data_IF_483725935079
#
_entry.id   IF_483725935079
#
_cell.length_a   1.000
_cell.length_b   1.000
_cell.length_c   1.000
_cell.angle_alpha   90.00
_cell.angle_beta   90.00
_cell.angle_gamma   90.00
#
_symmetry.space_group_name_H-M   'P 1'
#
loop_
_entity.id
_entity.type
_entity.pdbx_description
1 polymer ?
#
# COMPACT_ATOMS: atom_id res chain seq x y z
N UNK A 1 13.03 8.28 -15.21
CA UNK A 1 10.97 8.43 -14.30
C UNK A 1 9.86 7.28 -14.24
N UNK A 2 9.62 7.24 -12.42
CA UNK A 2 8.83 6.36 -12.44
C UNK A 2 8.00 6.37 -12.50
N UNK A 3 7.26 5.43 -13.13
CA UNK A 3 5.67 5.84 -14.05
C UNK A 3 4.36 5.44 -12.37
N UNK A 4 4.48 6.51 -12.00
CA UNK A 4 3.10 6.83 -10.62
C UNK A 4 1.97 6.45 -11.42
N UNK A 5 1.24 5.76 -10.49
CA UNK A 5 -0.05 5.19 -10.88
C UNK A 5 -0.61 5.55 -9.85
N UNK A 6 -2.49 6.70 -9.80
CA UNK A 6 -3.14 6.66 -9.24
C UNK A 6 -4.14 5.77 -9.36
N UNK A 7 -4.85 5.66 -8.15
CA UNK A 7 -6.35 4.80 -8.14
C UNK A 7 -7.30 4.79 -6.65
N UNK A 8 -8.08 4.70 -6.82
CA UNK A 8 -8.65 4.32 -5.57
C UNK A 8 -9.25 2.89 -5.12
N UNK A 9 -8.88 2.30 -4.24
CA UNK A 9 -9.47 1.08 -3.64
C UNK A 9 -9.32 0.97 -2.18
N UNK A 10 -9.95 -0.65 -2.36
CA UNK A 10 -11.02 -0.63 -1.39
C UNK A 10 -9.77 -1.32 -0.34
N UNK A 11 -9.50 -1.76 0.91
CA UNK A 11 -8.61 -2.31 1.56
C UNK A 11 -9.39 -3.85 2.16
N UNK A 12 -9.01 -4.69 1.57
CA UNK A 12 -9.60 -5.74 2.07
C UNK A 12 -9.55 -6.66 3.10
N UNK A 13 -7.93 -6.50 3.76
CA UNK A 13 -7.30 -6.86 4.90
C UNK A 13 -6.69 -6.60 5.73
N UNK A 14 -6.50 -5.67 7.00
CA UNK A 14 -5.58 -5.42 7.34
C UNK A 14 -4.43 -6.25 8.27
N UNK A 15 -3.13 -6.23 8.14
CA UNK A 15 -1.98 -6.93 8.79
C UNK A 15 -2.46 -7.61 9.91
N UNK A 16 -2.04 -8.99 10.51
CA UNK A 16 -2.03 -9.02 11.63
C UNK A 16 -0.84 -7.96 12.86
N UNK A 17 0.16 -7.81 12.14
CA UNK A 17 1.04 -7.50 12.60
C UNK A 17 1.16 -5.89 12.46
N UNK A 18 1.50 -5.15 13.28
CA UNK A 18 1.29 -3.68 13.53
C UNK A 18 3.12 -3.36 14.05
N UNK A 19 3.96 -3.10 13.28
CA UNK A 19 5.48 -2.96 14.04
C UNK A 19 5.42 -1.20 13.92
N UNK A 20 5.96 -0.66 15.02
CA UNK A 20 6.07 0.50 15.41
C UNK A 20 7.65 1.24 14.27
N UNK A 21 7.15 2.41 13.74
CA UNK A 21 8.54 3.00 12.77
C UNK A 21 9.52 3.68 13.48
N UNK A 22 9.53 3.65 14.94
CA UNK A 22 10.17 4.36 15.42
C UNK A 22 11.99 4.25 15.49
N UNK A 23 12.12 3.15 16.10
CA UNK A 23 13.14 2.60 15.92
C UNK A 23 14.37 2.21 14.64
N UNK A 24 13.41 1.64 13.58
CA UNK A 24 13.67 1.34 12.27
C UNK A 24 12.58 1.71 11.12
N UNK A 25 13.26 1.68 9.92
CA UNK A 25 12.57 2.15 8.78
C UNK A 25 11.76 0.79 8.50
N UNK A 26 10.35 0.76 8.97
CA UNK A 26 9.39 -0.40 8.92
C UNK A 26 8.89 0.22 7.70
N UNK A 27 8.21 -0.88 6.93
CA UNK A 27 6.85 -1.03 5.74
C UNK A 27 6.33 -2.38 6.21
N UNK A 28 4.74 -1.98 5.66
CA UNK A 28 4.04 -3.06 6.09
C UNK A 28 3.15 -3.21 4.56
N UNK A 29 2.88 -4.15 4.23
CA UNK A 29 2.59 -4.82 2.70
C UNK A 29 0.51 -4.72 3.22
N UNK A 30 -0.28 -3.61 2.44
CA UNK A 30 -1.66 -4.07 2.50
C UNK A 30 -2.38 -4.52 1.10
N UNK A 31 -3.36 -5.16 1.35
CA UNK A 31 -4.23 -6.10 0.23
C UNK A 31 -5.21 -5.50 -0.19
N UNK A 32 -5.54 -4.11 -1.66
CA UNK A 32 -6.15 -3.91 -1.89
C UNK A 32 -6.40 -4.43 -3.16
N UNK A 33 -8.31 -4.00 -3.58
CA UNK A 33 -9.40 -3.93 -4.26
C UNK A 33 -9.48 -2.57 -5.04
N UNK A 34 -9.44 -2.76 -6.21
CA UNK A 34 -8.95 -1.93 -7.18
C UNK A 34 -10.38 -1.41 -7.85
N UNK A 35 -10.96 0.13 -7.38
CA UNK A 35 -12.28 0.27 -7.34
C UNK A 35 -12.05 1.29 -8.55
N UNK A 36 -11.11 1.97 -9.04
CA UNK A 36 -11.31 2.72 -9.97
C UNK A 36 -9.13 3.46 -10.32
N UNK A 37 -9.21 3.24 -11.50
CA UNK A 37 -7.49 3.63 -11.76
C UNK A 37 -7.75 5.24 -12.56
N UNK A 38 -7.48 5.63 -11.77
CA UNK A 38 -7.57 7.29 -12.54
C UNK A 38 -6.61 7.78 -13.01
N UNK A 39 -5.08 7.49 -13.07
CA UNK A 39 -3.68 7.71 -13.94
C UNK A 39 -3.12 6.31 -13.87
N UNK A 40 -2.77 6.31 -14.63
CA UNK A 40 -1.42 4.83 -15.33
C UNK A 40 -2.38 3.55 -15.78
N UNK A 41 -1.54 2.19 -15.81
CA UNK A 41 -1.91 1.23 -15.85
C UNK A 41 -2.00 0.06 -14.70
N UNK A 42 -3.31 -0.72 -14.52
CA UNK A 42 -3.43 -1.73 -13.84
C UNK A 42 -4.27 -2.94 -14.43
N UNK A 43 -3.58 -3.66 -14.31
CA UNK A 43 -4.14 -4.71 -15.42
C UNK A 43 -4.77 -5.69 -14.21
N UNK A 44 -5.09 -5.88 -13.16
CA UNK A 44 -5.46 -7.16 -11.90
C UNK A 44 -6.20 -6.13 -11.27
N UNK A 45 -7.21 -6.37 -10.98
CA UNK A 45 -8.64 -6.81 -10.19
C UNK A 45 -7.81 -5.78 -8.61
N UNK A 46 -6.75 -6.59 -8.43
CA UNK A 46 -5.97 -6.62 -6.56
C UNK A 46 -4.51 -6.24 -7.03
N UNK A 47 -4.07 -5.16 -5.94
CA UNK A 47 -2.67 -5.37 -5.57
C UNK A 47 -2.20 -5.28 -4.07
N UNK A 48 -0.87 -5.93 -4.30
CA UNK A 48 -0.20 -5.43 -2.88
C UNK A 48 0.50 -4.37 -2.95
N UNK A 49 0.36 -3.40 -2.31
CA UNK A 49 0.73 -2.20 -1.57
C UNK A 49 1.82 -2.02 -0.55
N UNK A 50 2.64 -1.68 -0.33
CA UNK A 50 3.87 -1.12 0.16
C UNK A 50 3.78 0.24 0.87
N UNK A 51 3.41 0.03 2.07
CA UNK A 51 3.10 1.57 2.69
C UNK A 51 4.18 1.68 4.02
N UNK A 52 5.00 2.83 4.09
CA UNK A 52 6.56 2.79 4.61
C UNK A 52 5.59 3.48 6.11
N UNK A 53 5.81 3.07 7.11
CA UNK A 53 5.53 4.04 8.76
C UNK A 53 3.88 4.01 8.62
N UNK A 54 2.66 2.92 8.18
CA UNK A 54 1.45 3.37 8.19
C UNK A 54 0.76 4.18 9.68
N UNK A 55 1.43 3.48 10.48
CA UNK A 55 1.31 4.30 12.07
C UNK A 55 1.17 6.22 12.34
N UNK A 56 1.95 6.46 11.25
CA UNK A 56 2.07 7.83 10.65
C UNK A 56 1.02 8.58 10.36
N UNK A 57 0.13 7.53 9.46
CA UNK A 57 -1.15 8.42 9.27
C UNK A 57 -2.11 7.94 9.91
N UNK A 58 -1.91 7.88 11.76
CA UNK A 58 -2.76 8.29 12.75
C UNK A 58 -3.55 6.51 13.11
N UNK A 59 -3.62 6.41 14.40
CA UNK A 59 -4.60 5.60 14.78
C UNK A 59 -5.72 4.85 14.21
N UNK A 60 -6.02 3.75 14.04
CA UNK A 60 -7.16 3.44 12.95
C UNK A 60 -7.54 4.18 11.50
N UNK A 61 -6.20 4.90 10.63
CA UNK A 61 -6.49 5.05 9.65
C UNK A 61 -6.80 4.44 8.46
N UNK A 62 -6.08 2.69 8.78
CA UNK A 62 -6.44 1.45 7.68
C UNK A 62 -7.56 0.63 8.42
N UNK A 63 -8.79 0.55 7.76
CA UNK A 63 -9.73 0.01 8.24
C UNK A 63 -10.53 -1.27 7.17
N UNK A 64 -10.33 -2.28 7.52
CA UNK A 64 -11.08 -3.53 6.70
C UNK A 64 -12.27 -2.64 5.97
N UNK A 65 -12.52 -2.83 4.49
CA UNK A 65 -13.36 -2.38 3.71
C UNK A 65 -13.37 -0.94 3.22
N UNK A 66 -12.55 -0.16 4.20
CA UNK A 66 -12.51 1.51 3.72
C UNK A 66 -12.25 1.29 2.27
N UNK A 67 -12.30 2.88 1.91
CA UNK A 67 -12.01 3.41 0.27
C UNK A 67 -10.73 4.24 0.65
N UNK A 68 -9.82 4.27 -0.42
CA UNK A 68 -8.61 4.74 -0.34
C UNK A 68 -8.60 5.32 -1.42
N UNK A 69 -8.07 6.98 -2.13
CA UNK A 69 -7.10 7.22 -2.69
C UNK A 69 -5.63 7.15 -2.62
N UNK A 70 -4.61 6.45 -3.87
CA UNK A 70 -3.89 5.86 -3.53
C UNK A 70 -2.95 6.61 -4.18
N UNK A 71 -1.81 6.90 -4.38
CA UNK A 71 -0.87 7.42 -5.43
C UNK A 71 0.39 6.38 -5.08
N UNK A 72 0.92 5.59 -6.56
CA UNK A 72 1.79 4.50 -6.33
C UNK A 72 3.00 4.46 -7.56
N UNK A 73 4.28 4.03 -7.09
CA UNK A 73 5.03 3.40 -8.16
C UNK A 73 5.32 1.68 -8.26
N UNK A 74 5.42 1.37 -9.43
CA UNK A 74 5.93 0.22 -9.56
C UNK A 74 7.58 0.22 -9.24
N UNK A 75 8.12 1.29 -9.41
CA UNK A 75 9.28 1.30 -8.72
C UNK A 75 9.61 1.20 -7.35
N UNK A 76 10.35 -0.03 -6.18
CA UNK A 76 10.52 -0.40 -5.62
C UNK A 76 11.78 -0.23 -4.52
N UNK A 77 12.74 0.88 -5.43
CA UNK A 77 14.31 1.08 -5.29
C UNK A 77 14.30 1.76 -3.26
N UNK A 78 13.06 2.32 -3.25
CA UNK A 78 12.66 2.96 -1.77
C UNK A 78 13.06 2.05 -0.93
N UNK A 79 12.15 0.74 -1.31
CA UNK A 79 11.50 -0.07 -0.11
C UNK A 79 12.75 -1.02 0.18
N UNK A 80 13.95 -1.16 -0.64
CA UNK A 80 15.27 -1.45 -0.29
C UNK A 80 15.56 -0.09 1.13
N UNK A 81 15.25 0.34 1.40
CA UNK A 81 15.63 1.00 3.13
C UNK A 81 15.10 0.73 4.05
N UNK A 82 13.72 -0.42 3.70
CA UNK A 82 12.87 -0.44 5.16
C UNK A 82 12.90 -2.31 5.08
N UNK A 83 12.76 -2.29 6.33
CA UNK A 83 11.97 -3.87 6.97
C UNK A 83 10.63 -3.77 6.29
N UNK A 84 10.38 -4.45 5.35
CA UNK A 84 9.04 -4.80 4.77
C UNK A 84 8.63 -6.01 5.31
N UNK A 85 7.07 -5.85 6.20
CA UNK A 85 6.21 -7.23 6.34
C UNK A 85 5.17 -7.32 5.23
N UNK A 86 5.48 -8.47 4.71
CA UNK A 86 4.43 -8.98 3.52
C UNK A 86 3.76 -10.50 4.11
N UNK A 87 2.94 -10.18 4.57
CA UNK A 87 1.92 -11.20 4.73
C UNK A 87 1.05 -12.25 3.77
N UNK A 88 1.56 -11.46 2.49
CA UNK A 88 1.09 -12.09 1.40
C UNK A 88 2.06 -12.24 0.09
N UNK A 89 3.25 -12.61 0.97
CA UNK A 89 4.54 -13.11 0.43
C UNK A 89 3.84 -14.24 -1.05
N UNK A 90 3.05 -15.03 -0.66
CA UNK A 90 2.82 -16.57 -1.34
C UNK A 90 1.89 -16.36 -2.36
N UNK A 91 1.58 -14.78 -2.22
CA UNK A 91 0.22 -14.37 -3.44
C UNK A 91 0.78 -13.42 -4.75
N UNK A 92 0.45 -14.11 -6.12
CA UNK A 92 1.47 -13.69 -7.33
C UNK A 92 0.56 -12.07 -7.59
N UNK A 93 0.30 -11.61 -6.66
CA UNK A 93 -0.10 -9.99 -6.95
C UNK A 93 0.54 -8.97 -7.24
N UNK A 94 0.42 -7.78 -8.35
CA UNK A 94 0.86 -6.29 -8.42
C UNK A 94 1.75 -6.13 -7.23
N UNK A 95 3.25 -5.68 -6.74
CA UNK A 95 3.47 -5.30 -5.92
C UNK A 95 3.84 -3.55 -5.97
N UNK A 96 3.40 -2.68 -5.11
CA UNK A 96 3.47 -1.24 -5.47
C UNK A 96 3.78 -0.52 -4.38
N UNK A 97 4.98 0.10 -4.76
CA UNK A 97 5.43 1.21 -3.49
C UNK A 97 4.49 2.70 -3.68
N UNK A 98 3.93 2.32 -2.02
CA UNK A 98 2.91 3.84 -1.68
C UNK A 98 3.61 4.73 -1.77
N UNK A 99 3.50 5.82 -2.58
CA UNK A 99 4.16 7.37 -2.04
C UNK A 99 2.87 7.97 -1.67
N UNK A 100 1.87 7.98 -1.70
CA UNK A 100 0.33 8.69 -0.86
C UNK A 100 -0.64 8.33 -0.62
N UNK A 101 -0.99 8.15 0.49
CA UNK A 101 -2.49 7.38 1.21
C UNK A 101 -3.54 8.70 1.43
N UNK A 102 -4.52 8.33 1.03
CA UNK A 102 -5.47 9.43 1.68
C UNK A 102 -7.09 8.70 1.81
N UNK A 103 -7.98 8.74 2.94
CA UNK A 103 -9.22 8.74 2.65
C UNK A 103 -9.95 8.90 1.82
N UNK A 104 -10.80 8.09 1.10
CA UNK A 104 -11.63 8.63 0.24
C UNK A 104 -12.68 9.10 0.91
N UNK A 105 -13.11 10.37 0.62
CA UNK A 105 -14.96 11.05 1.54
C UNK A 105 -15.34 10.04 0.66
#
# INVERSE_FOLDING_TARGET
MSQEIRFTGRLLETPSTTMRCGDAAMAVVHKFEIVKVLKGKLDEPLVKLIIPCPELLGEGFFVKGGQYRVIAARDLSEAEGYAVVDEYEKEQLPLLWAIKVDKSK
#
